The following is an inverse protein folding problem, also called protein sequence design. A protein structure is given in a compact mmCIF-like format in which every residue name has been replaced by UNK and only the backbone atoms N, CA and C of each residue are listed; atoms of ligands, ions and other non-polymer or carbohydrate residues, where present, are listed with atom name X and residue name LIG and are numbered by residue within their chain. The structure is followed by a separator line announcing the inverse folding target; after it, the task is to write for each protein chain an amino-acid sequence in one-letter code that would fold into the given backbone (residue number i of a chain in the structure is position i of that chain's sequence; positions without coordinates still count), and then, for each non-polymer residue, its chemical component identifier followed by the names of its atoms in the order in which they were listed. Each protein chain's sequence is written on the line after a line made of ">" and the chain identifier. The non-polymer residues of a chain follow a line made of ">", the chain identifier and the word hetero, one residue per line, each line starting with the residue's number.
data_IF_638167694582
#
_entry.id   IF_638167694582
#
_cell.length_a   1.000
_cell.length_b   1.000
_cell.length_c   1.000
_cell.angle_alpha   90.00
_cell.angle_beta   90.00
_cell.angle_gamma   90.00
#
_symmetry.space_group_name_H-M   'P 1'
#
loop_
_entity.id
_entity.type
_entity.pdbx_description
1 polymer ?
#
# COMPACT_ATOMS: atom_id res chain seq x y z
N UNK A 1 15.55 -12.49 -6.11
CA UNK A 1 14.48 -11.64 -5.47
C UNK A 1 12.58 -12.23 -5.50
N UNK A 2 12.58 -12.32 -4.35
CA UNK A 2 11.00 -13.36 -4.10
C UNK A 2 10.16 -12.77 -4.84
N UNK A 3 9.31 -12.85 -5.66
CA UNK A 3 7.60 -12.28 -5.96
C UNK A 3 7.16 -12.37 -4.89
N UNK A 4 6.32 -11.61 -4.47
CA UNK A 4 5.39 -11.82 -3.44
C UNK A 4 4.19 -12.68 -4.41
N UNK A 5 3.12 -13.69 -3.61
CA UNK A 5 2.42 -14.60 -4.41
C UNK A 5 1.00 -14.09 -4.04
N UNK A 6 0.38 -13.93 -5.19
CA UNK A 6 -0.95 -14.13 -4.66
C UNK A 6 -2.31 -14.83 -3.82
N UNK A 7 -2.49 -14.52 -2.52
CA UNK A 7 -3.44 -15.53 -2.07
C UNK A 7 -4.38 -15.65 -2.22
N UNK A 8 -5.48 -16.91 -2.06
CA UNK A 8 -6.39 -16.79 -2.30
C UNK A 8 -7.18 -17.74 -0.87
N UNK A 9 -8.06 -17.15 -0.72
CA UNK A 9 -8.88 -17.59 0.37
C UNK A 9 -10.61 -17.72 0.20
N UNK A 10 -11.69 -18.50 0.51
CA UNK A 10 -12.76 -18.75 0.10
C UNK A 10 -13.42 -17.73 -0.20
N UNK A 11 -13.21 -15.96 0.46
CA UNK A 11 -13.86 -14.73 0.34
C UNK A 11 -13.28 -13.86 -0.65
N UNK A 12 -11.80 -13.76 -0.39
CA UNK A 12 -10.50 -12.66 -0.90
C UNK A 12 -9.91 -13.70 -1.63
N UNK A 13 -9.83 -12.87 -2.47
CA UNK A 13 -8.36 -12.87 -3.29
C UNK A 13 -7.07 -11.37 -2.68
N UNK A 14 -6.06 -12.15 -2.40
CA UNK A 14 -4.82 -11.00 -2.14
C UNK A 14 -3.95 -10.68 -3.26
N UNK A 15 -4.23 -9.70 -3.80
CA UNK A 15 -2.84 -9.50 -4.61
C UNK A 15 -1.91 -8.60 -4.26
N UNK A 16 -0.96 -8.97 -4.76
CA UNK A 16 0.59 -8.41 -4.62
C UNK A 16 0.32 -6.43 -4.81
N UNK A 17 0.67 -5.97 -3.54
CA UNK A 17 0.89 -4.25 -3.22
C UNK A 17 1.19 -3.80 -4.36
N UNK A 18 0.27 -2.87 -5.02
CA UNK A 18 1.39 -1.95 -6.19
C UNK A 18 0.99 -0.61 -6.39
N UNK A 19 1.76 -0.11 -6.75
CA UNK A 19 1.48 1.67 -6.65
C UNK A 19 0.27 2.45 -7.12
N UNK A 20 -0.21 1.66 -7.73
CA UNK A 20 -1.73 2.22 -8.02
C UNK A 20 -2.80 1.83 -7.29
N UNK A 21 -2.44 1.33 -6.07
CA UNK A 21 -3.01 1.34 -4.85
C UNK A 21 -3.70 2.30 -4.11
N UNK A 22 -2.11 3.19 -4.03
CA UNK A 22 -2.21 4.24 -3.62
C UNK A 22 -3.58 5.35 -3.82
N UNK A 23 -4.25 5.67 -4.32
CA UNK A 23 -5.54 6.57 -4.36
C UNK A 23 -6.55 5.92 -3.65
N UNK A 24 -6.79 4.14 -3.18
CA UNK A 24 -7.38 3.42 -2.58
C UNK A 24 -7.32 4.02 -1.01
N UNK A 25 -6.03 3.16 -0.51
CA UNK A 25 -5.31 3.42 0.35
C UNK A 25 -5.64 4.90 0.79
N UNK A 26 -5.43 6.19 0.09
CA UNK A 26 -5.23 7.53 1.31
C UNK A 26 -6.68 7.62 1.12
N UNK A 27 -7.69 7.20 0.74
CA UNK A 27 -8.94 7.51 1.07
C UNK A 27 -9.27 6.90 2.17
N UNK A 28 -9.25 5.60 2.56
CA UNK A 28 -9.14 4.54 3.74
C UNK A 28 -8.36 5.20 4.75
N UNK A 29 -7.60 5.63 4.54
CA UNK A 29 -6.90 6.62 5.41
C UNK A 29 -7.64 7.65 6.28
N UNK A 30 -7.90 7.80 5.31
CA UNK A 30 -9.08 9.54 5.89
C UNK A 30 -10.25 9.19 6.59
N UNK A 31 -10.21 8.08 7.27
CA UNK A 31 -11.41 7.44 8.59
C UNK A 31 -10.36 7.84 9.97
N UNK A 32 -10.94 8.70 10.71
CA UNK A 32 -10.24 8.53 12.18
C UNK A 32 -10.48 7.88 12.89
N UNK A 33 -11.82 6.88 12.59
CA UNK A 33 -12.07 5.70 13.11
C UNK A 33 -10.73 4.71 13.08
N UNK A 34 -10.79 4.60 11.82
CA UNK A 34 -9.42 3.82 11.56
C UNK A 34 -7.81 4.01 12.14
N UNK A 35 -7.75 5.41 12.00
CA UNK A 35 -6.04 5.96 12.10
C UNK A 35 -5.76 5.70 13.18
N UNK A 36 -6.78 5.77 14.78
CA UNK A 36 -6.87 6.34 15.93
C UNK A 36 -6.03 5.22 16.73
N UNK A 37 -6.14 3.61 16.35
CA UNK A 37 -5.43 2.55 16.63
C UNK A 37 -4.66 2.39 15.65
N UNK A 38 -3.61 3.12 14.70
CA UNK A 38 -2.69 2.84 14.34
C UNK A 38 -1.58 3.27 15.01
N UNK A 39 -0.38 3.02 14.75
CA UNK A 39 0.63 3.16 14.98
C UNK A 39 0.69 4.67 15.20
N UNK A 40 1.59 5.52 16.62
CA UNK A 40 1.49 6.71 16.84
C UNK A 40 2.43 7.50 14.82
N UNK A 41 2.72 6.50 14.64
CA UNK A 41 3.65 7.08 13.05
C UNK A 41 3.00 7.43 11.94
N UNK A 42 1.66 7.21 12.36
CA UNK A 42 0.39 7.34 10.80
C UNK A 42 0.03 9.12 11.49
N UNK A 43 0.05 9.92 10.89
CA UNK A 43 0.14 11.40 10.67
C UNK A 43 -1.42 11.66 10.53
N UNK A 44 -2.14 12.24 11.74
CA UNK A 44 -3.30 12.88 11.44
C UNK A 44 -3.76 14.56 11.20
N UNK A 45 -4.39 14.82 10.28
CA UNK A 45 -4.91 14.27 9.58
C UNK A 45 -4.15 14.01 8.06
N UNK A 46 -4.45 12.74 7.53
CA UNK A 46 -3.72 12.07 7.09
C UNK A 46 -3.42 12.68 5.36
N UNK A 47 -2.03 13.44 4.91
CA UNK A 47 -1.58 13.80 4.34
C UNK A 47 -1.40 13.45 2.96
N UNK A 48 -1.96 14.46 1.77
CA UNK A 48 -1.92 13.62 0.50
C UNK A 48 -0.59 13.75 -0.11
N UNK A 49 -1.03 12.38 -1.01
CA UNK A 49 0.42 11.31 -1.29
C UNK A 49 1.32 11.20 -0.47
N UNK A 50 1.24 10.68 1.15
CA UNK A 50 1.67 9.94 1.99
C UNK A 50 1.86 8.46 1.48
N UNK A 51 0.21 7.61 0.89
CA UNK A 51 0.44 6.91 0.42
C UNK A 51 0.83 6.33 -0.41
N UNK A 52 1.30 7.01 -1.05
CA UNK A 52 1.95 6.71 -2.55
C UNK A 52 3.50 6.68 -2.31
N UNK A 53 4.08 7.50 -1.22
CA UNK A 53 5.49 7.87 -0.81
C UNK A 53 5.49 6.47 -0.01
N UNK A 54 4.50 6.12 0.79
CA UNK A 54 4.89 5.05 1.27
C UNK A 54 5.12 3.44 0.93
N UNK A 55 4.35 3.53 -0.13
CA UNK A 55 4.18 2.19 -1.13
C UNK A 55 5.44 2.54 -2.20
N UNK A 56 6.20 3.46 -2.13
CA UNK A 56 7.30 3.43 -3.22
C UNK A 56 8.42 3.05 -2.50
N UNK A 57 8.46 3.70 -0.98
CA UNK A 57 9.80 3.72 -0.50
C UNK A 57 9.89 2.17 0.56
N UNK A 58 8.42 2.09 1.63
CA UNK A 58 8.66 1.91 2.89
C UNK A 58 8.30 0.21 2.32
N UNK A 59 7.31 0.31 1.66
CA UNK A 59 6.48 -1.03 1.73
C UNK A 59 7.45 -2.31 0.61
N UNK A 60 8.19 -1.14 -0.39
CA UNK A 60 9.08 -1.70 -1.81
C UNK A 60 9.90 -2.54 -1.39
N UNK A 61 10.50 -1.82 -0.08
CA UNK A 61 12.20 -2.94 0.58
C UNK A 61 11.38 -3.79 1.25
N UNK A 62 10.47 -4.08 1.63
CA UNK A 62 9.48 -5.25 2.46
C UNK A 62 8.73 -6.00 1.94
N UNK A 63 8.00 -5.88 1.59
CA UNK A 63 7.05 -7.17 1.08
C UNK A 63 7.28 -6.84 -1.01
N UNK A 64 8.31 -6.83 -1.72
CA UNK A 64 8.44 -7.45 -2.80
C UNK A 64 7.90 -6.69 -4.21
N UNK A 65 7.79 -5.30 -4.11
CA UNK A 65 6.96 -4.25 -5.13
C UNK A 65 7.76 -4.35 -6.03
N UNK A 66 7.55 -4.49 -7.22
CA UNK A 66 8.05 -4.54 -8.54
C UNK A 66 8.15 -3.83 -9.27
N UNK A 67 9.07 -2.02 -9.00
CA UNK A 67 8.38 -1.10 -9.92
C UNK A 67 8.86 -1.20 -10.97
N UNK A 68 9.44 -2.46 -11.94
CA UNK A 68 10.00 -2.85 -13.29
C UNK A 68 8.88 -3.07 -14.16
N UNK A 69 7.54 -3.23 -13.76
CA UNK A 69 6.79 -2.87 -14.96
C UNK A 69 6.22 -1.88 -15.18
N UNK A 70 7.33 -0.74 -14.97
CA UNK A 70 6.62 0.33 -15.79
C UNK A 70 7.39 0.91 -16.48
N UNK A 71 8.58 0.08 -16.76
CA UNK A 71 8.98 0.09 -17.87
C UNK A 71 8.85 -0.29 -19.35
N UNK A 72 8.09 -0.76 -19.78
CA UNK A 72 7.18 -1.46 -20.82
C UNK A 72 6.75 -0.67 -21.56
N UNK A 73 7.20 -0.06 -22.87
CA UNK A 73 6.58 0.38 -24.29
C UNK A 73 5.34 -0.65 -24.89
#
# INVERSE_FOLDING_TARGET
>A
MVLTPTLHTPRLLLLPLQLEDAPAMQSLFNHWEVVRYLTHHVPWPYPEGVALRYLRHDAGTTMGIDARRMAGK
#
